data_IF_210330482583
#
_entry.id   IF_210330482583
#
_cell.length_a   1.000
_cell.length_b   1.000
_cell.length_c   1.000
_cell.angle_alpha   90.00
_cell.angle_beta   90.00
_cell.angle_gamma   90.00
#
_symmetry.space_group_name_H-M   'P 1'
#
loop_
_entity.id
_entity.type
_entity.pdbx_description
1 polymer ?
#
# COMPACT_ATOMS: atom_id res chain seq x y z
N UNK A 1 77.85 -48.70 -60.28
CA UNK A 1 76.51 -48.21 -59.75
C UNK A 1 76.44 -47.14 -60.71
N UNK A 2 75.68 -46.69 -61.42
CA UNK A 2 75.43 -45.23 -62.00
C UNK A 2 73.88 -45.10 -61.32
N UNK A 3 74.08 -43.12 -61.09
CA UNK A 3 73.26 -42.62 -60.48
C UNK A 3 72.93 -41.42 -60.78
N UNK A 4 71.30 -40.68 -61.04
CA UNK A 4 70.93 -39.45 -61.63
C UNK A 4 71.58 -38.20 -60.80
N UNK A 5 71.21 -37.41 -61.24
CA UNK A 5 71.67 -36.19 -60.51
C UNK A 5 71.00 -35.45 -59.09
N UNK A 6 69.90 -36.57 -58.98
CA UNK A 6 68.99 -36.46 -57.16
C UNK A 6 69.43 -37.83 -56.74
N UNK A 7 70.27 -38.81 -57.51
CA UNK A 7 71.00 -39.69 -56.19
C UNK A 7 69.97 -41.12 -56.79
N UNK A 8 69.18 -40.74 -57.63
CA UNK A 8 68.25 -42.19 -58.11
C UNK A 8 69.23 -43.70 -58.91
N UNK A 9 69.20 -44.60 -58.45
CA UNK A 9 69.94 -45.66 -58.82
C UNK A 9 69.45 -45.89 -60.28
N UNK A 10 70.41 -46.45 -60.98
CA UNK A 10 70.33 -47.13 -62.28
C UNK A 10 70.25 -48.62 -61.89
N UNK A 11 69.45 -49.58 -62.48
CA UNK A 11 69.68 -51.06 -63.01
C UNK A 11 70.89 -51.32 -63.72
N UNK A 12 72.00 -51.63 -63.53
CA UNK A 12 72.59 -52.47 -63.87
C UNK A 12 73.04 -54.01 -64.56
N UNK A 13 72.17 -54.78 -64.40
CA UNK A 13 72.28 -56.14 -64.76
C UNK A 13 71.64 -56.64 -66.35
N UNK A 14 72.13 -57.79 -66.84
CA UNK A 14 72.35 -57.28 -68.57
C UNK A 14 71.34 -58.35 -69.01
N UNK A 15 69.96 -59.30 -68.67
CA UNK A 15 69.67 -59.96 -68.84
C UNK A 15 67.42 -60.19 -69.09
N UNK A 16 67.11 -58.59 -68.82
CA UNK A 16 65.75 -58.21 -68.99
C UNK A 16 65.58 -57.12 -69.15
N UNK A 17 64.85 -56.41 -70.27
CA UNK A 17 65.00 -55.00 -70.83
C UNK A 17 65.18 -53.69 -70.03
N UNK A 18 66.25 -53.30 -69.59
CA UNK A 18 66.66 -52.24 -68.93
C UNK A 18 66.75 -50.97 -69.00
N UNK A 19 65.98 -51.11 -70.38
CA UNK A 19 65.66 -49.39 -70.85
C UNK A 19 64.04 -48.71 -70.10
N UNK A 20 63.39 -49.92 -69.60
CA UNK A 20 62.09 -49.53 -69.32
C UNK A 20 61.99 -49.07 -67.87
N UNK A 21 63.34 -49.74 -67.13
CA UNK A 21 63.67 -49.61 -65.70
C UNK A 21 64.07 -48.07 -65.42
N UNK A 22 65.69 -48.16 -66.59
CA UNK A 22 65.86 -46.58 -66.72
C UNK A 22 65.35 -45.14 -67.19
N UNK A 23 63.87 -45.87 -67.80
CA UNK A 23 63.29 -44.86 -68.15
C UNK A 23 62.34 -44.42 -67.01
N UNK A 24 62.20 -45.23 -66.43
CA UNK A 24 61.56 -44.93 -65.04
C UNK A 24 62.32 -44.34 -64.07
N UNK A 25 63.55 -44.35 -64.09
CA UNK A 25 64.53 -44.21 -62.93
C UNK A 25 64.76 -42.32 -63.44
N UNK A 26 64.84 -41.93 -64.88
CA UNK A 26 64.83 -40.98 -65.47
C UNK A 26 63.98 -40.02 -64.98
N UNK A 27 62.23 -40.53 -65.38
CA UNK A 27 61.04 -39.72 -65.08
C UNK A 27 60.97 -39.57 -63.42
N UNK A 28 61.68 -40.51 -62.79
CA UNK A 28 61.54 -39.73 -61.54
C UNK A 28 62.33 -38.78 -61.16
N UNK A 29 63.63 -39.61 -61.46
CA UNK A 29 64.62 -37.81 -61.48
C UNK A 29 64.04 -36.55 -61.81
N UNK A 30 63.42 -36.27 -63.16
CA UNK A 30 63.05 -34.81 -63.58
C UNK A 30 61.82 -34.58 -62.59
N UNK A 31 61.01 -35.66 -62.04
CA UNK A 31 60.30 -34.90 -61.17
C UNK A 31 60.23 -34.56 -59.54
N UNK A 32 61.67 -35.44 -59.18
CA UNK A 32 63.03 -34.53 -57.90
C UNK A 32 63.32 -33.09 -58.49
N UNK A 33 63.30 -33.34 -59.38
CA UNK A 33 63.79 -32.37 -59.75
C UNK A 33 62.76 -30.72 -60.01
N UNK A 34 62.05 -31.05 -61.01
CA UNK A 34 60.60 -30.29 -61.05
C UNK A 34 60.26 -30.06 -59.63
N UNK A 35 60.54 -28.48 -59.26
CA UNK A 35 60.09 -28.14 -58.03
C UNK A 35 58.64 -27.13 -58.03
N UNK A 36 58.19 -27.09 -59.08
CA UNK A 36 56.88 -26.38 -59.37
C UNK A 36 55.85 -27.43 -58.73
N UNK A 37 55.12 -27.56 -57.99
CA UNK A 37 53.72 -27.69 -57.68
C UNK A 37 53.07 -26.95 -58.45
N UNK A 38 52.46 -27.32 -59.82
CA UNK A 38 51.63 -26.99 -60.33
C UNK A 38 50.43 -27.64 -59.72
N UNK A 39 50.23 -26.56 -58.97
CA UNK A 39 48.54 -26.43 -58.96
C UNK A 39 47.82 -25.61 -59.51
N UNK A 40 47.14 -26.07 -60.57
CA UNK A 40 46.35 -25.25 -61.80
C UNK A 40 45.65 -24.76 -60.97
N UNK A 41 45.95 -23.46 -60.29
CA UNK A 41 44.92 -22.22 -60.53
C UNK A 41 43.77 -21.89 -61.62
N UNK A 42 42.64 -22.16 -61.67
CA UNK A 42 41.92 -22.27 -62.53
C UNK A 42 41.61 -20.47 -61.84
N UNK A 43 41.54 -19.65 -62.47
CA UNK A 43 40.93 -18.51 -61.84
C UNK A 43 39.59 -18.80 -61.02
N UNK A 44 39.74 -18.37 -59.55
CA UNK A 44 38.30 -18.19 -59.39
C UNK A 44 37.28 -17.54 -60.19
N UNK A 45 36.59 -18.17 -61.01
CA UNK A 45 35.64 -17.19 -62.08
C UNK A 45 34.78 -16.76 -60.71
N UNK A 46 34.65 -15.50 -60.95
CA UNK A 46 33.98 -14.23 -60.07
C UNK A 46 32.58 -15.12 -59.35
N UNK A 47 32.90 -15.58 -58.12
CA UNK A 47 31.72 -15.77 -57.38
C UNK A 47 30.84 -14.43 -57.45
N UNK A 48 30.60 -13.54 -58.53
CA UNK A 48 29.02 -13.07 -57.88
C UNK A 48 28.62 -13.66 -56.81
N UNK A 49 28.09 -12.89 -55.78
CA UNK A 49 27.50 -13.00 -54.84
C UNK A 49 26.01 -13.80 -54.71
N UNK A 50 26.30 -14.82 -54.34
CA UNK A 50 25.12 -15.56 -55.07
C UNK A 50 24.16 -14.80 -54.43
N UNK A 51 22.48 -14.37 -55.57
CA UNK A 51 21.84 -13.87 -55.27
C UNK A 51 20.35 -14.21 -54.22
N UNK A 52 21.23 -15.22 -53.01
CA UNK A 52 20.27 -15.81 -51.87
C UNK A 52 21.08 -14.65 -51.02
N UNK A 53 22.10 -14.19 -50.90
CA UNK A 53 22.73 -13.41 -49.86
C UNK A 53 22.34 -12.22 -50.01
N UNK A 54 21.51 -11.53 -51.26
CA UNK A 54 20.68 -9.99 -51.47
C UNK A 54 19.58 -10.12 -50.65
N UNK A 55 19.26 -11.72 -49.94
CA UNK A 55 17.87 -11.39 -49.03
C UNK A 55 17.58 -11.42 -47.70
N UNK A 56 18.78 -10.99 -47.27
CA UNK A 56 19.35 -11.04 -46.20
C UNK A 56 18.87 -9.04 -46.36
N UNK A 57 17.63 -8.33 -46.00
CA UNK A 57 17.28 -7.28 -45.70
C UNK A 57 16.82 -7.08 -44.47
N UNK A 58 16.81 -5.77 -43.57
CA UNK A 58 16.27 -5.60 -42.51
C UNK A 58 14.47 -5.81 -42.31
N UNK A 59 14.11 -6.09 -43.63
CA UNK A 59 12.69 -6.54 -43.66
C UNK A 59 12.39 -7.73 -43.53
N UNK A 60 13.68 -8.34 -44.04
CA UNK A 60 12.86 -10.35 -43.86
C UNK A 60 12.18 -10.93 -42.31
N UNK A 61 11.55 -10.93 -41.89
CA UNK A 61 11.45 -11.06 -40.51
C UNK A 61 10.86 -13.27 -40.46
N UNK A 62 10.52 -13.49 -42.01
CA UNK A 62 9.75 -14.94 -41.65
C UNK A 62 10.30 -15.74 -42.74
N UNK A 63 11.04 -15.20 -44.10
CA UNK A 63 10.94 -16.16 -45.10
C UNK A 63 12.10 -16.47 -45.47
N UNK A 64 13.45 -16.33 -44.87
CA UNK A 64 14.54 -17.16 -44.95
C UNK A 64 14.96 -17.67 -43.29
N UNK A 65 15.94 -18.62 -43.36
CA UNK A 65 16.54 -18.83 -41.69
C UNK A 65 16.79 -17.88 -41.47
N UNK A 66 17.72 -16.47 -41.53
CA UNK A 66 18.14 -15.53 -40.70
C UNK A 66 16.65 -14.82 -40.51
N UNK A 67 15.77 -14.47 -41.04
CA UNK A 67 14.45 -13.93 -41.05
C UNK A 67 13.62 -14.25 -39.71
N UNK A 68 13.56 -15.84 -39.94
CA UNK A 68 13.66 -16.77 -38.73
C UNK A 68 13.88 -16.33 -37.66
N UNK A 69 15.24 -16.43 -37.67
CA UNK A 69 16.02 -16.04 -36.23
C UNK A 69 15.43 -15.12 -35.59
N UNK A 70 15.72 -13.86 -36.88
CA UNK A 70 15.49 -12.50 -36.13
C UNK A 70 13.96 -12.09 -35.78
N UNK A 71 12.83 -12.80 -36.02
CA UNK A 71 11.36 -13.22 -35.53
C UNK A 71 11.78 -13.91 -33.87
N UNK A 72 12.23 -14.77 -34.20
CA UNK A 72 12.62 -15.60 -32.90
C UNK A 72 13.57 -14.86 -31.73
N UNK A 73 14.31 -13.73 -32.03
CA UNK A 73 14.72 -12.78 -31.06
C UNK A 73 14.10 -12.05 -30.34
N UNK A 74 13.13 -11.52 -31.66
CA UNK A 74 12.01 -10.38 -31.57
C UNK A 74 11.01 -10.84 -30.68
N UNK A 75 10.63 -12.17 -30.82
CA UNK A 75 9.32 -12.75 -29.67
C UNK A 75 10.17 -12.84 -28.47
N UNK A 76 10.88 -13.18 -28.28
CA UNK A 76 11.84 -13.55 -26.82
C UNK A 76 12.12 -12.40 -26.10
N UNK A 77 12.42 -11.30 -26.82
CA UNK A 77 12.94 -9.82 -26.50
C UNK A 77 10.89 -9.58 -25.83
N UNK A 78 10.09 -9.69 -26.83
CA UNK A 78 8.87 -9.26 -26.25
C UNK A 78 7.83 -10.18 -25.35
N UNK A 79 8.74 -11.38 -25.24
CA UNK A 79 8.22 -11.80 -23.84
C UNK A 79 9.08 -11.45 -22.41
N UNK A 80 10.22 -11.30 -22.69
CA UNK A 80 10.83 -10.87 -21.14
C UNK A 80 10.58 -9.06 -21.09
N UNK A 81 10.55 -8.40 -21.54
CA UNK A 81 9.47 -7.15 -21.58
C UNK A 81 7.92 -7.13 -20.89
N UNK A 82 7.23 -8.51 -21.03
CA UNK A 82 6.18 -8.93 -20.36
C UNK A 82 5.88 -9.12 -19.23
N UNK A 83 7.44 -10.45 -19.01
CA UNK A 83 7.50 -10.77 -17.67
C UNK A 83 7.88 -9.90 -17.14
N UNK A 84 9.00 -8.85 -16.93
CA UNK A 84 9.23 -7.86 -16.44
C UNK A 84 8.57 -6.28 -16.15
N UNK A 85 7.33 -6.10 -15.62
CA UNK A 85 6.81 -4.97 -15.82
C UNK A 85 6.68 -4.65 -14.47
N UNK A 86 6.07 -3.45 -14.49
CA UNK A 86 5.58 -2.77 -12.93
C UNK A 86 4.20 -3.76 -12.04
N UNK A 87 3.92 -3.92 -13.34
CA UNK A 87 2.15 -5.04 -12.49
C UNK A 87 2.73 -6.67 -13.10
N UNK A 88 3.68 -6.97 -13.65
CA UNK A 88 3.80 -8.62 -13.79
C UNK A 88 4.63 -9.02 -13.50
N UNK A 89 5.11 -10.19 -12.66
CA UNK A 89 5.64 -10.87 -12.84
C UNK A 89 5.49 -12.48 -13.25
N UNK A 90 6.34 -12.43 -14.16
CA UNK A 90 6.16 -13.43 -15.58
C UNK A 90 4.59 -13.40 -15.86
N UNK A 91 4.12 -14.59 -15.67
CA UNK A 91 2.21 -14.52 -16.21
C UNK A 91 1.77 -14.03 -15.09
N UNK A 92 1.94 -13.63 -14.07
CA UNK A 92 1.56 -13.42 -12.81
C UNK A 92 0.94 -12.00 -12.84
N UNK A 93 -0.30 -11.38 -12.69
CA UNK A 93 -0.57 -10.04 -12.76
C UNK A 93 -0.89 -10.13 -10.88
N UNK A 94 0.13 -8.83 -10.71
CA UNK A 94 0.51 -8.28 -9.34
C UNK A 94 -0.93 -7.54 -9.26
N UNK A 95 -1.89 -8.23 -8.11
CA UNK A 95 -3.27 -6.75 -7.82
C UNK A 95 -2.50 -5.16 -7.25
N UNK A 96 -3.54 -4.48 -6.97
CA UNK A 96 -3.01 -3.40 -6.28
C UNK A 96 -2.57 -3.44 -4.75
N UNK A 97 -2.72 -4.31 -4.26
CA UNK A 97 -2.89 -4.60 -2.82
C UNK A 97 -1.36 -5.21 -2.40
N UNK A 98 -0.56 -5.49 -3.22
CA UNK A 98 0.90 -5.76 -3.31
C UNK A 98 2.03 -4.95 -4.29
N UNK A 99 2.82 -4.57 -3.61
CA UNK A 99 4.05 -3.92 -4.20
C UNK A 99 5.98 -5.00 -4.36
N UNK A 100 6.46 -4.23 -4.87
CA UNK A 100 7.60 -5.02 -5.86
C UNK A 100 8.97 -4.19 -5.03
N UNK A 101 9.81 -5.02 -4.23
CA UNK A 101 10.74 -4.45 -3.53
C UNK A 101 11.88 -5.10 -3.91
N UNK A 102 12.66 -5.00 -4.30
CA UNK A 102 14.36 -6.12 -4.39
C UNK A 102 13.71 -7.80 -5.12
N UNK A 103 12.85 -7.53 -6.07
CA UNK A 103 12.42 -8.83 -6.56
C UNK A 103 11.22 -9.89 -5.93
N UNK A 104 10.77 -9.60 -4.45
CA UNK A 104 10.02 -9.78 -3.96
C UNK A 104 9.00 -9.17 -3.84
N UNK A 105 7.66 -9.42 -3.77
CA UNK A 105 6.17 -9.05 -3.97
C UNK A 105 5.90 -9.43 -2.17
N UNK A 106 5.71 -8.17 -1.82
CA UNK A 106 5.16 -7.76 -0.29
C UNK A 106 3.66 -7.04 -0.21
N UNK A 107 2.97 -7.45 0.39
CA UNK A 107 1.87 -6.57 0.66
C UNK A 107 1.99 -5.22 0.96
N UNK A 108 1.39 -4.05 -0.10
CA UNK A 108 1.38 -2.75 0.67
C UNK A 108 0.46 -2.55 1.93
N UNK A 109 1.66 -1.84 2.35
CA UNK A 109 1.32 -1.47 4.13
C UNK A 109 1.61 -0.53 4.21
N UNK A 110 0.17 0.85 4.85
CA UNK A 110 0.18 1.92 5.24
C UNK A 110 0.94 2.28 6.44
N UNK A 111 1.66 3.01 7.35
CA UNK A 111 1.81 3.08 8.60
C UNK A 111 1.48 4.55 9.03
N UNK A 112 0.31 4.86 8.44
CA UNK A 112 0.02 6.28 8.49
C UNK A 112 -1.51 6.61 8.58
N UNK A 113 -1.98 7.25 10.19
CA UNK A 113 -3.47 6.80 10.25
C UNK A 113 -3.57 8.44 9.05
N UNK A 114 -3.21 8.64 8.74
CA UNK A 114 -3.96 10.34 8.06
C UNK A 114 -3.62 10.15 6.62
N UNK A 115 -3.40 8.81 6.44
CA UNK A 115 -3.53 8.55 4.59
C UNK A 115 -4.95 8.30 4.13
N UNK A 116 -5.58 8.66 3.15
CA UNK A 116 -6.44 7.91 2.10
C UNK A 116 -6.36 7.16 1.58
N UNK A 117 -5.31 6.51 1.38
CA UNK A 117 -5.33 5.35 0.84
C UNK A 117 -5.97 3.95 0.57
N UNK A 118 -7.15 3.75 0.10
CA UNK A 118 -7.92 2.57 0.05
C UNK A 118 -7.58 1.29 -0.46
N UNK A 119 -6.15 1.53 -1.44
CA UNK A 119 -5.48 0.53 -1.78
C UNK A 119 -4.84 -0.66 -0.90
N UNK A 120 -4.39 0.15 -0.04
CA UNK A 120 -3.58 -0.19 1.02
C UNK A 120 -4.04 -0.96 2.42
N UNK A 121 -3.38 -1.69 2.89
CA UNK A 121 -3.77 -2.32 4.34
C UNK A 121 -2.84 -1.43 5.12
N UNK A 122 -4.09 -1.58 6.30
CA UNK A 122 -3.21 -0.32 7.52
C UNK A 122 -1.99 -1.64 8.26
N UNK A 123 -0.90 -1.29 8.93
CA UNK A 123 -0.35 -1.89 9.61
C UNK A 123 -1.10 -2.06 11.02
N UNK A 124 -0.08 -3.35 11.83
CA UNK A 124 -0.64 -3.52 12.61
C UNK A 124 -0.40 -3.26 13.78
N UNK A 125 0.63 -2.01 13.88
CA UNK A 125 0.77 -0.71 14.81
C UNK A 125 0.01 0.58 15.07
N UNK A 126 -0.47 1.00 13.22
CA UNK A 126 -1.59 2.00 13.69
C UNK A 126 -2.77 1.47 13.68
N UNK A 127 -3.05 0.08 13.70
CA UNK A 127 -4.66 -0.90 14.54
C UNK A 127 -4.22 -0.49 16.08
N UNK A 128 -3.25 -0.50 16.59
CA UNK A 128 -3.04 -0.52 17.97
C UNK A 128 -3.54 0.96 18.28
N UNK A 129 -2.77 1.84 17.55
CA UNK A 129 -2.69 3.75 18.07
C UNK A 129 -4.23 3.59 17.96
N UNK A 130 -4.78 2.80 16.87
CA UNK A 130 -6.30 3.80 16.52
C UNK A 130 -7.25 3.48 17.87
N UNK A 131 -7.00 2.05 18.11
CA UNK A 131 -7.96 1.24 19.39
C UNK A 131 -7.61 2.30 20.59
N UNK A 132 -6.43 2.27 20.83
CA UNK A 132 -5.62 3.40 22.24
C UNK A 132 -6.36 4.68 22.04
N UNK A 133 -6.44 5.44 20.61
CA UNK A 133 -7.89 6.74 20.51
C UNK A 133 -8.71 6.03 20.66
N UNK A 134 -9.57 5.18 20.36
CA UNK A 134 -10.93 5.25 20.62
C UNK A 134 -11.35 4.96 21.66
N UNK A 135 -10.53 4.15 22.23
CA UNK A 135 -10.19 3.96 24.40
C UNK A 135 -10.24 4.94 24.53
N UNK A 136 -9.42 5.75 24.81
CA UNK A 136 -9.23 7.09 25.27
C UNK A 136 -10.29 8.19 25.57
N UNK A 137 -10.97 8.26 23.99
CA UNK A 137 -12.21 8.85 23.66
C UNK A 137 -13.50 8.53 24.07
N UNK A 138 -13.71 6.90 24.42
CA UNK A 138 -14.63 6.45 24.97
C UNK A 138 -14.72 6.90 26.78
N UNK A 139 -13.57 6.37 26.99
CA UNK A 139 -13.19 6.77 28.51
C UNK A 139 -13.35 7.96 28.80
N UNK A 140 -13.24 9.00 28.10
CA UNK A 140 -13.74 10.39 28.34
C UNK A 140 -15.14 10.75 28.25
N UNK A 141 -15.80 10.05 27.38
CA UNK A 141 -17.09 10.60 27.00
C UNK A 141 -17.91 10.10 28.76
N UNK A 142 -17.05 8.95 28.90
CA UNK A 142 -18.13 8.06 29.96
C UNK A 142 -17.74 8.60 31.67
N UNK A 143 -16.72 9.43 31.59
CA UNK A 143 -15.75 10.39 33.04
C UNK A 143 -17.27 11.30 32.42
N UNK A 144 -17.52 11.82 31.57
CA UNK A 144 -18.78 12.83 31.79
C UNK A 144 -19.45 12.66 31.73
N UNK A 145 -20.79 11.56 32.20
CA UNK A 145 -21.66 11.28 32.12
C UNK A 145 -22.37 10.66 33.54
N UNK A 146 -22.07 11.59 34.63
CA UNK A 146 -22.78 11.39 36.41
C UNK A 146 -24.11 11.79 35.65
N UNK A 147 -24.71 10.38 36.12
CA UNK A 147 -26.20 11.28 36.25
C UNK A 147 -26.09 11.61 38.25
N UNK A 148 -26.61 12.30 38.51
CA UNK A 148 -26.23 12.63 39.85
C UNK A 148 -27.29 12.46 40.83
N UNK A 149 -27.51 11.65 41.64
CA UNK A 149 -28.76 12.10 42.19
C UNK A 149 -28.07 11.67 44.14
N UNK A 150 -28.52 12.66 45.28
CA UNK A 150 -29.14 13.61 45.06
C UNK A 150 -28.55 14.96 45.51
N UNK A 151 -29.15 15.91 44.75
CA UNK A 151 -28.79 17.67 45.56
C UNK A 151 -28.97 17.43 47.17
N UNK A 152 -28.29 17.64 48.28
CA UNK A 152 -28.37 17.76 49.42
C UNK A 152 -29.42 18.72 49.32
N UNK A 153 -30.99 18.28 50.02
CA UNK A 153 -31.99 19.56 49.92
C UNK A 153 -31.96 20.15 51.43
N UNK A 154 -32.18 21.72 51.28
CA UNK A 154 -32.77 22.15 52.18
C UNK A 154 -34.21 21.74 53.31
N UNK A 155 -33.95 22.04 54.46
CA UNK A 155 -35.24 21.56 55.32
C UNK A 155 -36.61 22.06 55.08
N UNK A 156 -37.77 21.52 54.69
CA UNK A 156 -38.60 21.80 52.87
C UNK A 156 -38.95 21.57 52.14
N UNK A 157 -37.87 20.65 51.79
CA UNK A 157 -37.96 20.09 50.22
C UNK A 157 -37.09 18.95 49.97
N UNK A 158 -37.88 18.25 49.32
CA UNK A 158 -37.58 16.53 49.04
C UNK A 158 -37.31 16.44 47.27
N UNK A 159 -36.40 15.83 46.95
CA UNK A 159 -36.09 15.51 45.12
C UNK A 159 -37.28 14.33 45.00
N UNK A 160 -37.67 14.31 44.39
CA UNK A 160 -39.17 13.60 44.16
C UNK A 160 -38.25 12.30 42.59
N UNK A 161 -38.16 13.07 41.98
CA UNK A 161 -36.83 12.32 41.24
C UNK A 161 -36.15 13.31 39.98
N UNK A 162 -35.10 12.62 39.49
CA UNK A 162 -34.50 13.62 38.32
C UNK A 162 -32.93 13.79 39.08
N UNK A 163 -32.52 14.69 38.32
CA UNK A 163 -30.66 14.95 38.68
C UNK A 163 -30.46 16.19 37.18
N UNK A 164 -29.03 16.01 37.28
CA UNK A 164 -28.25 16.57 36.36
C UNK A 164 -27.78 15.47 36.13
N UNK A 165 -27.19 15.49 34.24
CA UNK A 165 -26.50 14.94 33.28
C UNK A 165 -25.40 16.31 32.68
N UNK A 166 -23.64 16.31 33.07
CA UNK A 166 -23.11 16.84 32.87
C UNK A 166 -21.78 16.56 31.69
N UNK A 167 -22.02 16.74 30.50
CA UNK A 167 -21.57 16.18 29.37
C UNK A 167 -20.16 17.32 28.74
N UNK A 168 -19.17 17.12 29.19
CA UNK A 168 -18.08 18.42 28.79
C UNK A 168 -18.75 19.34 29.65
N UNK A 169 -18.28 20.38 29.09
CA UNK A 169 -19.24 21.90 29.78
C UNK A 169 -20.36 21.90 30.08
N UNK A 170 -21.31 21.10 28.98
CA UNK A 170 -22.16 21.43 28.90
C UNK A 170 -23.27 20.68 30.14
N UNK A 171 -23.79 21.75 31.08
CA UNK A 171 -25.10 20.48 32.48
C UNK A 171 -26.24 20.74 31.41
N UNK A 172 -27.09 19.85 32.21
CA UNK A 172 -29.00 19.44 31.46
C UNK A 172 -29.13 19.18 32.85
N UNK A 173 -30.01 19.48 32.93
CA UNK A 173 -31.23 19.33 34.26
C UNK A 173 -32.49 18.97 33.96
N UNK A 174 -32.83 18.08 34.60
CA UNK A 174 -34.46 17.74 34.22
C UNK A 174 -34.24 16.82 36.45
N UNK A 175 -35.82 17.78 36.79
CA UNK A 175 -35.42 17.53 37.99
C UNK A 175 -37.36 17.58 38.92
N UNK A 176 -37.84 16.73 39.69
CA UNK A 176 -38.79 17.39 40.29
C UNK A 176 -38.64 17.45 41.83
N UNK A 177 -39.15 18.51 42.24
CA UNK A 177 -39.07 18.86 43.52
C UNK A 177 -40.48 18.99 44.40
N UNK A 178 -40.45 18.26 45.79
CA UNK A 178 -41.68 18.61 46.35
C UNK A 178 -41.54 19.65 47.60
N UNK A 179 -41.73 20.75 47.66
CA UNK A 179 -41.68 21.68 49.28
C UNK A 179 -43.02 20.58 49.83
N UNK A 180 -41.99 20.44 51.23
CA UNK A 180 -42.92 20.27 52.61
C UNK A 180 -43.13 21.48 53.36
N UNK A 181 -42.57 22.58 52.95
CA UNK A 181 -42.60 24.08 53.66
C UNK A 181 -42.30 24.66 52.68
N UNK A 182 -43.08 26.16 52.69
CA UNK A 182 -42.81 26.56 51.65
C UNK A 182 -42.13 27.87 51.00
N UNK A 183 -41.33 27.31 50.14
CA UNK A 183 -39.66 28.27 49.69
C UNK A 183 -39.68 28.96 49.09
N UNK A 184 -39.15 30.29 49.53
CA UNK A 184 -39.23 31.59 49.09
C UNK A 184 -37.57 32.07 48.58
N UNK A 185 -37.37 31.47 47.53
CA UNK A 185 -35.99 32.35 47.26
C UNK A 185 -35.00 32.14 47.96
N UNK A 186 -34.71 30.81 48.52
CA UNK A 186 -33.96 30.35 49.42
C UNK A 186 -33.20 29.49 48.78
N UNK A 187 -31.89 28.85 48.69
CA UNK A 187 -30.90 27.78 48.07
C UNK A 187 -31.23 26.76 48.14
N UNK A 188 -31.65 25.92 47.32
CA UNK A 188 -32.65 24.28 47.28
C UNK A 188 -31.52 23.27 46.81
N UNK A 189 -30.09 23.64 46.64
CA UNK A 189 -29.08 22.33 46.45
C UNK A 189 -27.66 23.25 46.66
N UNK A 190 -26.31 22.96 47.09
CA UNK A 190 -25.45 23.22 46.81
C UNK A 190 -24.66 22.31 45.93
N UNK A 191 -24.86 21.84 44.86
CA UNK A 191 -24.09 20.95 44.31
C UNK A 191 -24.49 20.17 42.76
N UNK A 192 -24.96 21.39 41.85
CA UNK A 192 -24.88 21.47 40.67
C UNK A 192 -23.66 22.61 40.14
N UNK A 193 -23.32 21.95 38.84
CA UNK A 193 -22.31 22.87 38.25
C UNK A 193 -22.22 23.91 38.76
N UNK A 194 -20.92 24.59 38.38
CA UNK A 194 -20.91 25.70 38.89
C UNK A 194 -20.70 26.54 37.35
N UNK A 195 -21.97 27.64 36.87
CA UNK A 195 -22.07 28.13 36.10
C UNK A 195 -20.65 28.85 35.81
N UNK A 196 -21.16 29.02 34.46
CA UNK A 196 -19.55 30.10 33.97
C UNK A 196 -19.49 31.62 34.75
N UNK A 197 -18.17 31.89 35.06
CA UNK A 197 -18.68 33.25 35.87
C UNK A 197 -19.03 34.53 35.95
N UNK A 198 -19.69 34.10 36.80
CA UNK A 198 -21.03 35.62 36.63
C UNK A 198 -21.89 35.42 36.08
N UNK A 199 -22.50 34.36 35.93
CA UNK A 199 -23.81 33.72 35.41
C UNK A 199 -24.99 33.56 36.39
N UNK A 200 -26.08 33.96 36.21
CA UNK A 200 -27.35 33.59 36.85
C UNK A 200 -27.65 32.72 35.81
N UNK A 201 -28.90 31.69 35.87
CA UNK A 201 -28.44 30.68 34.57
C UNK A 201 -30.42 30.43 34.66
N UNK A 202 -31.51 30.95 34.27
CA UNK A 202 -33.14 31.06 34.52
C UNK A 202 -33.24 29.56 34.09
N UNK A 203 -33.86 28.92 34.42
CA UNK A 203 -34.45 27.69 34.41
C UNK A 203 -35.85 27.77 34.11
N UNK A 204 -36.53 26.68 33.25
CA UNK A 204 -37.62 26.18 32.76
C UNK A 204 -38.60 25.97 33.96
N UNK A 205 -39.44 26.05 35.12
CA UNK A 205 -40.25 25.60 35.99
C UNK A 205 -41.63 25.54 35.75
N UNK A 206 -42.32 24.35 36.14
CA UNK A 206 -43.73 24.14 36.21
C UNK A 206 -44.24 23.79 37.51
N UNK A 207 -45.45 24.25 37.93
CA UNK A 207 -46.33 23.42 38.77
C UNK A 207 -46.85 22.42 38.21
N UNK A 208 -46.82 21.04 38.57
CA UNK A 208 -47.19 19.98 38.28
C UNK A 208 -48.42 19.79 38.40
N UNK A 209 -49.38 20.35 39.02
CA UNK A 209 -50.90 20.21 39.21
C UNK A 209 -51.73 20.84 37.92
N UNK A 210 -50.89 22.02 37.68
CA UNK A 210 -51.65 23.39 37.24
C UNK A 210 -50.95 23.85 36.07
N UNK A 211 -49.88 23.18 35.91
CA UNK A 211 -48.66 24.16 34.75
C UNK A 211 -48.35 25.26 34.94
N UNK A 212 -48.26 25.94 35.73
CA UNK A 212 -48.04 27.34 36.46
C UNK A 212 -46.36 27.42 36.29
N UNK A 213 -46.16 28.51 35.26
CA UNK A 213 -44.64 28.81 35.53
C UNK A 213 -44.27 29.07 36.92
N UNK A 214 -43.31 28.94 37.16
CA UNK A 214 -41.96 29.40 38.63
C UNK A 214 -41.08 30.09 37.84
N UNK A 215 -41.07 30.91 38.87
CA UNK A 215 -39.80 31.63 38.53
C UNK A 215 -38.55 30.44 39.61
N UNK A 216 -37.50 29.80 38.24
CA UNK A 216 -36.20 29.23 39.18
C UNK A 216 -35.20 29.28 38.21
N UNK A 217 -33.84 29.35 39.03
CA UNK A 217 -32.85 29.72 38.71
C UNK A 217 -31.13 29.28 39.13
N UNK A 218 -29.93 28.73 38.49
CA UNK A 218 -28.95 28.56 39.46
C UNK A 218 -28.26 29.52 39.58
N UNK A 219 -27.75 30.06 40.78
CA UNK A 219 -26.66 30.97 40.62
C UNK A 219 -25.30 30.95 40.64
N UNK A 220 -24.79 31.77 40.64
CA UNK A 220 -23.28 31.52 40.30
C UNK A 220 -22.31 30.74 41.46
N UNK A 221 -22.80 30.50 42.08
CA UNK A 221 -22.33 29.68 43.15
C UNK A 221 -22.60 28.24 43.04
N UNK A 222 -23.89 27.71 41.90
CA UNK A 222 -24.15 27.03 41.76
C UNK A 222 -25.48 26.13 42.37
N UNK A 223 -25.91 27.26 43.10
CA UNK A 223 -26.66 27.32 44.05
C UNK A 223 -28.34 27.19 43.09
N UNK A 224 -29.57 26.04 43.23
CA UNK A 224 -30.43 26.18 42.65
C UNK A 224 -31.85 27.78 43.36
N UNK A 225 -32.32 28.27 42.95
CA UNK A 225 -33.15 29.25 43.71
C UNK A 225 -34.60 28.50 42.83
N UNK A 226 -35.51 28.59 43.63
CA UNK A 226 -37.04 28.38 43.15
C UNK A 226 -38.15 29.14 44.31
N UNK A 227 -39.22 29.30 43.82
CA UNK A 227 -40.43 29.89 44.28
C UNK A 227 -41.20 28.37 44.61
N UNK A 228 -41.96 27.77 45.72
CA UNK A 228 -42.42 26.71 45.85
C UNK A 228 -43.37 26.63 46.90
N UNK A 229 -44.69 26.62 47.03
CA UNK A 229 -45.78 26.87 48.07
C UNK A 229 -45.91 25.62 48.87
N UNK A 230 -46.02 25.52 49.83
CA UNK A 230 -46.02 24.47 50.39
C UNK A 230 -47.32 23.34 50.05
N UNK A 231 -46.84 22.08 49.88
CA UNK A 231 -47.27 21.07 49.34
C UNK A 231 -47.14 20.94 48.18
N UNK A 232 -46.58 21.88 47.31
CA UNK A 232 -46.38 21.91 45.66
C UNK A 232 -45.49 21.14 45.36
N UNK A 233 -45.77 20.61 43.72
CA UNK A 233 -44.74 19.92 43.02
C UNK A 233 -44.48 20.75 41.98
N UNK A 234 -43.02 20.84 41.32
CA UNK A 234 -42.35 21.66 40.32
C UNK A 234 -41.93 20.35 39.71
N UNK A 235 -41.78 20.30 38.13
CA UNK A 235 -40.86 20.35 37.08
C UNK A 235 -39.88 21.70 36.80
N UNK A 236 -38.55 21.20 36.89
CA UNK A 236 -37.70 21.75 36.62
C UNK A 236 -36.83 21.28 35.37
N UNK A 237 -36.42 22.42 34.25
CA UNK A 237 -35.86 21.85 33.38
C UNK A 237 -34.98 22.84 32.55
N UNK A 238 -33.53 22.73 32.25
CA UNK A 238 -32.56 23.37 31.44
C UNK A 238 -31.33 23.22 31.31
N UNK A 239 -30.54 23.92 31.08
CA UNK A 239 -29.16 23.59 30.12
C UNK A 239 -28.33 24.94 30.03
N UNK A 240 -27.50 24.93 30.92
CA UNK A 240 -26.38 25.78 30.68
C UNK A 240 -25.05 25.29 30.78
N UNK A 241 -23.45 26.08 30.49
CA UNK A 241 -22.14 26.01 30.26
C UNK A 241 -21.51 26.45 32.18
N UNK A 242 -21.31 25.07 32.21
CA UNK A 242 -20.35 25.17 33.79
C UNK A 242 -18.76 25.45 33.42
N UNK A 243 -18.31 25.79 34.05
CA UNK A 243 -16.94 26.03 34.47
C UNK A 243 -15.53 24.64 34.34
#
# INVERSE_FOLDING_TARGET
METTNNGVQKAQFQEINIASFNNNAAVLDEHISNKDIHVKVCNIAGIAESDELKQIDCTDTNRTLWGKIKKTISVLIGHLDKAASETTLGHIKIGTGLEMQDGVAKVKIVNDLTTNDSESAMSAAMGGQLKDNFMSIKNELNKDAFIVPPLVMEKGLTLVSGGYLQIGKMTYINIQLKATSAINNIPVSYSLPIPKAGQIIPLSAFQLANGLAQRCFVHTNGDLYANIAENQRIAIAGSYVAV
#
